data_IF_762612746791
#
_entry.id   IF_762612746791
#
_cell.length_a   1.000
_cell.length_b   1.000
_cell.length_c   1.000
_cell.angle_alpha   90.00
_cell.angle_beta   90.00
_cell.angle_gamma   90.00
#
_symmetry.space_group_name_H-M   'P 1'
#
loop_
_entity.id
_entity.type
_entity.pdbx_description
1 polymer ?
#
# COMPACT_ATOMS: atom_id res chain seq x y z
N UNK A 1 59.51 21.37 51.41
CA UNK A 1 59.51 20.72 50.05
C UNK A 1 58.57 19.41 50.09
N UNK A 2 57.60 19.44 49.97
CA UNK A 2 56.44 18.31 50.07
C UNK A 2 55.94 18.30 48.68
N UNK A 3 56.09 17.60 47.96
CA UNK A 3 55.77 16.73 46.91
C UNK A 3 54.06 16.07 46.84
N UNK A 4 53.17 16.97 46.46
CA UNK A 4 51.92 15.93 46.69
C UNK A 4 51.55 15.01 45.26
N UNK A 5 51.41 13.85 46.09
CA UNK A 5 51.27 12.58 45.44
C UNK A 5 50.03 12.54 44.40
N UNK A 6 50.49 12.58 43.13
CA UNK A 6 49.62 12.32 41.68
C UNK A 6 49.07 10.94 41.74
N UNK A 7 47.82 10.51 42.06
CA UNK A 7 46.87 9.30 42.28
C UNK A 7 46.76 8.73 40.51
N UNK A 8 47.63 8.37 40.17
CA UNK A 8 47.61 7.52 38.66
C UNK A 8 47.02 6.77 38.45
N UNK A 9 45.16 7.55 38.27
CA UNK A 9 44.12 6.39 37.77
C UNK A 9 43.79 5.38 36.75
N UNK A 10 44.64 4.23 36.92
CA UNK A 10 45.60 3.72 36.22
C UNK A 10 44.04 2.47 35.59
N UNK A 11 42.91 2.65 35.74
CA UNK A 11 41.69 1.99 35.47
C UNK A 11 40.69 2.66 34.49
N UNK A 12 41.37 3.91 34.13
CA UNK A 12 40.14 4.64 32.88
C UNK A 12 40.94 3.93 31.34
N UNK A 13 39.94 3.25 30.42
CA UNK A 13 40.76 2.92 29.42
C UNK A 13 40.30 4.19 28.44
N UNK A 14 41.70 4.95 28.35
CA UNK A 14 41.85 5.75 27.54
C UNK A 14 41.70 5.40 25.55
N UNK A 15 40.85 5.31 25.09
CA UNK A 15 40.54 4.84 23.90
C UNK A 15 40.50 6.43 23.35
N UNK A 16 41.06 6.74 22.19
CA UNK A 16 41.02 7.98 21.83
C UNK A 16 39.71 7.62 20.63
N UNK A 17 38.25 8.11 20.53
CA UNK A 17 37.39 7.70 19.40
C UNK A 17 38.00 8.41 18.29
N UNK A 18 37.85 7.16 17.56
CA UNK A 18 37.88 7.74 15.97
C UNK A 18 37.17 8.48 15.37
N UNK A 19 37.26 9.34 14.43
CA UNK A 19 36.25 9.82 13.41
C UNK A 19 34.84 8.94 14.03
N UNK A 20 33.51 9.68 14.53
CA UNK A 20 32.66 8.45 14.21
C UNK A 20 31.89 8.84 13.09
N UNK A 21 32.46 8.25 12.38
CA UNK A 21 31.17 7.93 10.75
C UNK A 21 29.85 8.22 11.09
N UNK A 22 29.89 9.51 10.83
CA UNK A 22 28.44 9.74 10.81
C UNK A 22 27.34 9.63 9.42
N UNK A 23 26.75 8.03 9.60
CA UNK A 23 26.04 7.38 9.08
C UNK A 23 24.87 8.30 8.85
N UNK A 24 24.64 9.26 7.69
CA UNK A 24 23.54 9.69 7.09
C UNK A 24 22.57 9.81 8.38
N UNK A 25 21.90 10.15 9.24
CA UNK A 25 20.72 10.68 9.66
C UNK A 25 19.47 11.04 8.89
N UNK A 26 18.40 10.21 8.69
CA UNK A 26 17.06 10.46 7.81
C UNK A 26 16.90 12.20 7.24
N UNK A 27 17.78 13.44 7.43
CA UNK A 27 17.49 14.36 7.18
C UNK A 27 17.42 14.93 5.66
N UNK A 28 17.06 13.99 4.46
CA UNK A 28 16.57 14.21 3.15
C UNK A 28 15.37 13.42 3.18
N UNK A 29 14.50 12.39 3.69
CA UNK A 29 13.67 12.36 2.76
C UNK A 29 12.96 13.07 2.44
N UNK A 30 12.44 14.20 2.84
CA UNK A 30 11.47 14.56 2.26
C UNK A 30 11.39 15.68 1.07
N UNK A 31 12.71 15.47 0.46
CA UNK A 31 12.99 15.99 -0.87
C UNK A 31 13.27 15.11 -2.35
N UNK A 32 12.67 13.66 -1.97
CA UNK A 32 12.95 13.02 -2.82
C UNK A 32 11.75 12.73 -3.45
N UNK A 33 11.96 12.21 -5.31
CA UNK A 33 10.95 11.89 -5.54
C UNK A 33 10.24 10.38 -5.19
N UNK A 34 8.59 10.38 -5.75
CA UNK A 34 8.01 8.64 -5.07
C UNK A 34 8.86 7.59 -5.52
N UNK A 35 9.88 7.36 -6.64
CA UNK A 35 10.22 6.77 -7.39
C UNK A 35 11.68 6.18 -6.45
N UNK A 36 12.16 7.34 -6.27
CA UNK A 36 13.55 7.01 -4.99
C UNK A 36 13.08 6.85 -3.91
N UNK A 37 11.77 7.17 -3.36
CA UNK A 37 11.11 6.18 -1.93
C UNK A 37 11.28 5.27 -2.45
N UNK A 38 10.46 4.55 -3.38
CA UNK A 38 10.14 3.36 -3.47
C UNK A 38 12.06 2.51 -3.94
N UNK A 39 12.71 3.10 -4.33
CA UNK A 39 13.89 2.30 -4.75
C UNK A 39 14.75 2.29 -3.22
N UNK A 40 14.49 3.39 -2.87
CA UNK A 40 15.34 3.15 -1.32
C UNK A 40 14.35 2.08 0.19
N UNK A 41 13.27 1.92 -0.64
CA UNK A 41 11.87 0.98 0.48
C UNK A 41 13.10 -0.26 0.03
N UNK A 42 13.08 -0.88 -1.16
CA UNK A 42 13.56 -2.07 -2.13
C UNK A 42 14.45 -2.42 -1.40
N UNK A 43 15.38 -1.34 -1.28
CA UNK A 43 17.05 -1.40 -0.95
C UNK A 43 16.90 -2.05 0.92
N UNK A 44 16.40 -1.33 1.25
CA UNK A 44 16.44 -1.50 2.62
C UNK A 44 15.36 -2.85 3.07
N UNK A 45 14.41 -3.31 2.49
CA UNK A 45 13.87 -4.38 2.24
C UNK A 45 15.12 -5.73 1.92
N UNK A 46 15.70 -5.31 0.93
CA UNK A 46 17.14 -6.62 0.59
C UNK A 46 17.75 -6.27 1.37
N UNK A 47 18.40 -6.08 2.35
CA UNK A 47 19.41 -5.48 3.03
C UNK A 47 19.05 -6.21 4.74
N UNK A 48 17.77 -6.19 4.70
CA UNK A 48 17.01 -6.61 5.75
C UNK A 48 16.75 -8.16 5.63
N UNK A 49 16.41 -8.49 4.47
CA UNK A 49 16.52 -10.16 4.14
C UNK A 49 17.72 -10.51 4.32
N UNK A 50 19.06 -9.93 3.66
CA UNK A 50 20.33 -10.59 3.60
C UNK A 50 20.73 -10.67 5.26
N UNK A 51 20.61 -9.48 5.97
CA UNK A 51 21.07 -9.96 8.02
C UNK A 51 20.02 -10.54 8.49
N UNK A 52 18.30 -10.99 7.60
CA UNK A 52 18.02 -12.03 8.49
C UNK A 52 18.51 -13.24 7.97
N UNK A 53 19.17 -13.48 6.84
CA UNK A 53 19.77 -14.78 6.56
C UNK A 53 20.76 -15.26 6.96
N UNK A 54 21.65 -14.23 7.49
CA UNK A 54 22.30 -14.14 8.60
C UNK A 54 22.40 -14.85 9.63
N UNK A 55 21.38 -14.16 10.55
CA UNK A 55 20.88 -14.73 11.83
C UNK A 55 20.58 -16.26 11.58
N UNK A 56 19.62 -16.66 10.59
CA UNK A 56 18.82 -17.57 10.02
C UNK A 56 20.39 -18.92 10.20
N UNK A 57 22.01 -18.38 9.44
CA UNK A 57 22.80 -18.90 9.30
C UNK A 57 23.43 -19.61 10.63
N UNK A 58 23.48 -18.72 11.87
CA UNK A 58 23.88 -18.74 13.12
C UNK A 58 22.21 -19.51 13.71
N UNK A 59 21.24 -20.15 13.38
CA UNK A 59 20.29 -20.71 13.91
C UNK A 59 19.61 -20.14 15.02
N UNK A 60 19.31 -18.89 14.84
CA UNK A 60 19.35 -17.70 16.17
C UNK A 60 18.26 -16.20 15.50
N UNK A 61 17.36 -16.15 16.37
CA UNK A 61 16.52 -15.10 15.68
C UNK A 61 16.76 -13.78 16.24
N UNK A 62 15.89 -12.99 15.95
CA UNK A 62 15.97 -11.50 16.83
C UNK A 62 15.89 -12.02 18.42
N UNK A 63 15.30 -12.24 19.01
CA UNK A 63 14.89 -12.62 20.35
C UNK A 63 15.75 -14.18 21.23
N UNK A 64 15.95 -14.59 20.49
CA UNK A 64 17.00 -16.00 20.76
C UNK A 64 17.97 -15.54 22.13
N UNK A 65 17.81 -15.60 23.63
CA UNK A 65 18.55 -15.39 24.15
C UNK A 65 20.08 -16.05 23.80
N UNK A 66 21.26 -14.58 24.02
CA UNK A 66 22.43 -15.13 23.76
C UNK A 66 23.42 -15.78 25.11
N UNK A 67 23.01 -15.60 26.27
CA UNK A 67 23.52 -16.26 27.23
C UNK A 67 22.71 -17.55 27.73
N UNK A 68 23.34 -18.30 28.82
CA UNK A 68 23.77 -19.65 29.42
C UNK A 68 22.28 -19.71 30.52
N UNK A 69 21.78 -20.36 30.87
CA UNK A 69 21.20 -20.02 31.93
C UNK A 69 21.68 -19.51 33.61
N UNK A 70 23.23 -19.98 33.12
CA UNK A 70 24.12 -19.06 34.40
C UNK A 70 24.44 -17.60 34.12
N UNK A 71 24.28 -17.49 32.90
CA UNK A 71 24.38 -15.87 32.74
C UNK A 71 25.59 -15.82 31.81
N UNK A 72 26.24 -16.92 31.39
CA UNK A 72 27.45 -16.61 30.77
C UNK A 72 27.46 -16.94 29.39
N UNK A 73 27.84 -16.00 28.13
CA UNK A 73 27.74 -16.20 27.19
C UNK A 73 27.85 -17.29 26.36
N UNK A 74 26.93 -17.53 25.46
CA UNK A 74 27.11 -18.96 24.86
C UNK A 74 28.13 -19.26 24.04
N UNK A 75 28.43 -20.29 23.99
CA UNK A 75 30.17 -20.64 23.34
C UNK A 75 29.86 -21.16 21.48
N UNK A 76 28.56 -21.75 20.81
CA UNK A 76 27.88 -22.20 20.38
C UNK A 76 27.81 -21.01 18.97
N UNK A 77 27.53 -19.60 19.85
CA UNK A 77 27.24 -18.55 18.43
C UNK A 77 28.57 -17.56 18.51
N UNK A 78 28.76 -16.46 17.71
CA UNK A 78 29.47 -15.50 17.37
C UNK A 78 28.47 -14.77 17.90
N UNK A 79 28.32 -14.05 19.48
CA UNK A 79 27.41 -12.76 19.86
C UNK A 79 28.31 -11.66 19.00
N UNK A 80 29.27 -11.50 19.04
CA UNK A 80 29.43 -10.12 18.25
C UNK A 80 29.03 -10.01 17.12
N UNK A 81 28.85 -11.20 16.22
CA UNK A 81 28.31 -11.05 14.90
C UNK A 81 26.77 -10.69 15.10
N UNK A 82 26.09 -11.68 16.22
CA UNK A 82 24.77 -11.93 15.96
C UNK A 82 24.35 -9.98 16.74
N UNK A 83 25.09 -9.74 17.94
CA UNK A 83 24.48 -8.20 18.38
C UNK A 83 24.59 -7.41 17.39
N UNK A 84 25.43 -7.43 16.47
CA UNK A 84 25.69 -6.15 15.19
C UNK A 84 24.79 -6.26 14.38
N UNK A 85 24.57 -7.40 13.92
CA UNK A 85 23.51 -7.80 13.04
C UNK A 85 22.21 -7.29 13.80
N UNK A 86 21.81 -8.25 14.68
CA UNK A 86 20.20 -7.49 15.32
C UNK A 86 20.22 -5.81 15.67
N UNK A 87 21.69 -5.38 15.84
CA UNK A 87 21.24 -3.75 16.22
C UNK A 87 20.97 -3.61 15.09
N UNK A 88 21.97 -3.71 13.71
CA UNK A 88 21.74 -3.12 12.57
C UNK A 88 20.08 -3.64 11.47
N UNK A 89 19.48 -4.46 11.94
CA UNK A 89 18.24 -4.64 11.94
C UNK A 89 17.14 -3.88 12.31
N UNK A 90 17.48 -3.59 13.72
CA UNK A 90 16.53 -2.49 14.46
C UNK A 90 16.72 -1.16 13.91
N UNK A 91 17.86 -0.71 13.64
CA UNK A 91 18.04 0.36 13.12
C UNK A 91 17.20 0.55 11.90
N UNK A 92 16.96 -0.51 10.92
CA UNK A 92 16.54 -0.63 9.47
C UNK A 92 15.47 -0.60 9.63
N UNK A 93 14.61 -1.73 10.29
CA UNK A 93 13.46 -1.51 10.57
C UNK A 93 12.69 0.04 11.25
N UNK A 94 13.27 0.87 11.87
CA UNK A 94 12.81 2.00 12.48
C UNK A 94 12.78 3.10 11.23
N UNK A 95 14.16 3.37 10.27
CA UNK A 95 13.98 3.67 9.48
C UNK A 95 13.28 3.60 8.18
N UNK A 96 13.11 1.92 7.90
CA UNK A 96 12.08 1.74 7.27
C UNK A 96 10.02 2.02 7.66
N UNK A 97 10.05 2.26 8.70
CA UNK A 97 8.96 2.65 9.17
C UNK A 97 8.84 4.31 9.01
N UNK A 98 9.46 4.60 8.81
CA UNK A 98 9.73 6.57 8.68
C UNK A 98 9.66 6.64 6.98
N UNK A 99 10.56 5.88 6.32
CA UNK A 99 9.98 5.93 4.76
C UNK A 99 8.91 5.38 5.06
N UNK A 100 8.11 4.47 5.25
CA UNK A 100 6.55 4.34 4.52
C UNK A 100 6.08 5.44 4.95
N UNK A 101 6.07 5.90 6.76
CA UNK A 101 4.94 7.34 6.89
C UNK A 101 5.62 8.02 5.61
N UNK A 102 6.34 8.71 5.06
CA UNK A 102 6.45 9.42 4.18
C UNK A 102 6.20 9.09 2.86
N UNK A 103 6.04 8.05 2.61
CA UNK A 103 5.11 7.38 1.26
C UNK A 103 3.98 7.85 1.26
N UNK A 104 3.64 7.52 2.51
CA UNK A 104 2.27 7.51 2.57
C UNK A 104 1.38 9.25 2.61
N UNK A 105 2.12 9.96 3.44
CA UNK A 105 2.24 11.65 3.41
C UNK A 105 2.43 11.99 2.25
N UNK A 106 3.71 11.45 0.85
CA UNK A 106 3.29 11.81 -0.41
C UNK A 106 1.89 11.85 -1.28
N UNK A 107 1.93 10.71 -1.02
CA UNK A 107 0.49 9.83 -1.80
C UNK A 107 -0.74 10.30 -1.52
N UNK A 108 -1.05 10.90 -0.09
CA UNK A 108 -2.05 11.53 0.25
C UNK A 108 -2.08 13.07 -0.60
N UNK A 109 -0.93 13.85 -0.50
CA UNK A 109 -0.74 15.16 -0.81
C UNK A 109 -0.89 14.54 -2.83
N UNK A 110 -0.41 13.53 -3.07
CA UNK A 110 -0.83 14.04 -4.74
C UNK A 110 -2.02 13.32 -4.99
N UNK A 111 -2.89 12.64 -4.58
CA UNK A 111 -4.58 12.40 -4.32
C UNK A 111 -5.00 13.88 -3.93
N UNK A 112 -4.76 14.34 -2.76
CA UNK A 112 -5.47 15.56 -2.41
C UNK A 112 -5.11 16.62 -3.50
N UNK A 113 -3.90 17.02 -4.02
CA UNK A 113 -3.80 17.88 -4.98
C UNK A 113 -4.80 17.76 -6.51
N UNK A 114 -4.47 16.77 -6.99
CA UNK A 114 -5.56 15.93 -7.84
C UNK A 114 -7.40 16.78 -7.53
N UNK A 115 -7.52 16.62 -6.57
CA UNK A 115 -9.14 16.39 -5.48
C UNK A 115 -9.35 18.20 -5.89
N UNK A 116 -7.65 19.33 -6.23
CA UNK A 116 -8.48 20.50 -5.48
C UNK A 116 -8.46 20.95 -6.62
N UNK A 117 -7.16 20.84 -7.92
CA UNK A 117 -7.05 21.46 -8.83
C UNK A 117 -9.16 21.01 -9.67
N UNK A 118 -9.52 20.28 -9.32
CA UNK A 118 -11.13 20.00 -9.89
C UNK A 118 -11.96 21.01 -9.46
N UNK A 119 -11.66 22.28 -8.24
CA UNK A 119 -12.17 23.23 -7.73
C UNK A 119 -12.38 24.49 -8.94
N UNK A 120 -13.92 24.62 -8.84
CA UNK A 120 -14.17 26.30 -9.65
C UNK A 120 -14.61 26.41 -7.64
N UNK A 121 -14.13 27.83 -7.72
CA UNK A 121 -14.46 28.63 -6.44
C UNK A 121 -16.12 28.72 -6.28
N UNK A 122 -16.00 28.65 -5.59
CA UNK A 122 -17.46 29.65 -4.00
C UNK A 122 -18.17 29.27 -2.59
N UNK A 123 -17.87 29.93 -1.87
CA UNK A 123 -17.35 29.72 -0.43
C UNK A 123 -18.34 29.16 0.87
N UNK A 124 -17.76 28.54 1.82
CA UNK A 124 -18.04 27.97 3.47
C UNK A 124 -19.57 28.52 4.07
N UNK A 125 -20.31 27.56 4.28
CA UNK A 125 -20.61 27.92 5.79
C UNK A 125 -21.02 26.50 6.49
N UNK A 126 -20.69 26.55 8.21
CA UNK A 126 -20.07 25.51 8.83
C UNK A 126 -21.59 24.84 9.42
N UNK A 127 -21.00 23.60 9.85
CA UNK A 127 -21.94 22.70 10.62
C UNK A 127 -21.11 21.49 10.79
N UNK A 128 -20.38 21.28 11.87
CA UNK A 128 -20.49 20.23 12.55
C UNK A 128 -21.30 18.79 13.35
N UNK A 129 -21.42 17.42 12.51
CA UNK A 129 -21.95 16.50 13.04
C UNK A 129 -22.12 15.20 12.34
N UNK A 130 -21.19 14.09 12.99
CA UNK A 130 -21.07 13.26 12.40
C UNK A 130 -22.15 11.89 11.87
N UNK A 131 -22.49 11.77 10.83
CA UNK A 131 -22.83 10.34 10.53
C UNK A 131 -23.16 9.82 9.10
N UNK A 132 -22.12 9.05 8.77
CA UNK A 132 -22.38 8.24 7.67
C UNK A 132 -23.35 8.67 6.46
N UNK A 133 -23.42 9.25 5.37
CA UNK A 133 -23.87 9.53 4.42
C UNK A 133 -23.19 10.46 2.80
N UNK A 134 -23.26 9.59 1.94
CA UNK A 134 -22.91 10.10 0.76
C UNK A 134 -21.73 10.52 0.44
N UNK A 135 -20.79 9.67 0.07
CA UNK A 135 -19.66 10.13 -0.91
C UNK A 135 -20.34 9.96 -2.45
N UNK A 136 -20.84 11.35 -2.62
CA UNK A 136 -21.30 12.01 -3.58
C UNK A 136 -20.53 13.27 -4.04
N UNK A 137 -19.54 13.34 -4.29
CA UNK A 137 -18.69 14.35 -4.86
C UNK A 137 -17.96 14.12 -6.07
N UNK A 138 -18.05 13.72 -7.31
CA UNK A 138 -17.22 14.09 -8.35
C UNK A 138 -16.01 13.58 -7.88
N UNK A 139 -15.69 12.29 -8.56
CA UNK A 139 -14.76 11.29 -9.00
C UNK A 139 -14.91 11.84 -10.50
N UNK A 140 -13.64 12.29 -11.07
CA UNK A 140 -13.02 12.67 -12.21
C UNK A 140 -13.70 11.42 -13.09
N UNK A 141 -14.80 11.96 -14.06
CA UNK A 141 -15.76 10.99 -15.03
C UNK A 141 -14.60 9.81 -16.17
N UNK A 142 -14.18 9.01 -15.38
CA UNK A 142 -12.94 7.74 -15.72
C UNK A 142 -13.92 7.51 -17.06
N UNK A 143 -12.99 7.69 -18.74
CA UNK A 143 -13.74 7.30 -19.95
C UNK A 143 -14.41 6.11 -19.77
N UNK A 144 -15.76 5.56 -20.25
CA UNK A 144 -16.59 4.42 -20.39
C UNK A 144 -15.85 3.80 -21.81
N UNK A 145 -15.23 2.55 -21.09
CA UNK A 145 -14.43 1.84 -22.24
C UNK A 145 -15.10 0.28 -22.51
N UNK A 146 -16.18 0.43 -22.35
CA UNK A 146 -17.50 -0.82 -22.57
C UNK A 146 -18.85 -0.42 -22.52
N UNK A 147 -19.98 -1.35 -23.11
CA UNK A 147 -21.08 -0.62 -23.52
C UNK A 147 -21.92 -2.15 -22.97
N UNK A 148 -23.01 -2.14 -22.53
CA UNK A 148 -23.82 -3.40 -22.18
C UNK A 148 -24.76 -3.52 -23.33
N UNK A 149 -24.51 -4.34 -23.97
CA UNK A 149 -25.36 -4.55 -25.08
C UNK A 149 -27.10 -5.25 -25.02
N UNK A 150 -26.57 -6.39 -24.26
CA UNK A 150 -27.85 -7.18 -23.89
C UNK A 150 -27.58 -7.61 -22.27
N UNK A 151 -28.94 -7.75 -21.21
CA UNK A 151 -28.80 -8.44 -20.11
C UNK A 151 -29.72 -9.26 -20.01
N UNK A 152 -29.51 -10.66 -19.36
CA UNK A 152 -30.31 -11.99 -19.65
C UNK A 152 -31.21 -11.70 -18.51
N UNK A 153 -32.63 -12.26 -18.62
CA UNK A 153 -33.60 -12.22 -17.47
C UNK A 153 -33.11 -13.20 -16.20
N UNK A 154 -33.33 -12.44 -15.00
CA UNK A 154 -32.99 -13.37 -13.79
C UNK A 154 -30.84 -14.04 -13.33
N UNK A 155 -30.68 -13.10 -14.15
CA UNK A 155 -29.01 -13.02 -14.09
C UNK A 155 -28.39 -12.57 -12.74
N UNK A 156 -27.24 -12.39 -12.52
CA UNK A 156 -26.43 -11.77 -11.69
C UNK A 156 -26.43 -10.01 -12.13
N UNK A 157 -26.15 -10.02 -13.90
CA UNK A 157 -26.09 -8.19 -14.17
C UNK A 157 -27.38 -7.79 -13.96
N UNK A 158 -28.96 -8.36 -14.41
CA UNK A 158 -30.29 -7.91 -14.42
C UNK A 158 -30.47 -7.67 -12.56
N UNK A 159 -30.32 -8.09 -11.92
CA UNK A 159 -30.31 -8.89 -10.32
C UNK A 159 -29.58 -7.50 -9.52
N UNK A 160 -28.35 -7.10 -10.28
CA UNK A 160 -27.46 -5.88 -10.13
C UNK A 160 -28.08 -4.16 -10.23
N UNK A 161 -29.43 -4.49 -11.20
CA UNK A 161 -29.65 -3.56 -11.83
C UNK A 161 -28.89 -3.14 -13.54
N UNK A 162 -28.28 -3.26 -14.08
CA UNK A 162 -27.50 -3.27 -15.06
C UNK A 162 -28.34 -3.32 -16.15
N UNK A 163 -28.66 -2.09 -17.24
CA UNK A 163 -29.49 -2.33 -18.55
C UNK A 163 -28.71 -1.91 -19.44
N UNK A 164 -29.31 -2.81 -20.43
CA UNK A 164 -29.06 -2.37 -22.34
C UNK A 164 -28.31 -1.14 -22.28
N UNK A 165 -27.48 -0.64 -23.39
CA UNK A 165 -26.87 1.03 -22.95
C UNK A 165 -26.31 1.29 -22.31
N UNK A 166 -25.96 0.98 -20.75
CA UNK A 166 -24.95 1.17 -20.12
C UNK A 166 -23.95 1.21 -20.12
N UNK A 167 -23.36 2.08 -20.36
CA UNK A 167 -21.68 2.36 -20.69
C UNK A 167 -21.01 2.22 -19.13
N UNK A 168 -19.76 1.20 -19.08
CA UNK A 168 -19.32 1.06 -18.11
C UNK A 168 -18.03 1.82 -17.80
N UNK A 169 -17.69 2.32 -16.87
CA UNK A 169 -16.29 3.40 -16.65
C UNK A 169 -15.75 2.59 -15.78
N UNK A 170 -15.85 1.76 -14.84
CA UNK A 170 -15.12 0.76 -14.12
C UNK A 170 -15.81 -0.56 -13.62
N UNK A 171 -15.23 -1.56 -13.15
CA UNK A 171 -15.66 -2.73 -13.14
C UNK A 171 -14.57 -3.42 -12.22
N UNK A 172 -14.69 -3.11 -11.06
CA UNK A 172 -13.83 -3.85 -9.94
C UNK A 172 -12.62 -2.70 -10.30
N UNK A 173 -11.48 -3.43 -10.08
CA UNK A 173 -10.30 -2.86 -10.37
C UNK A 173 -10.04 -2.62 -12.11
N UNK A 174 -11.08 -2.61 -12.74
CA UNK A 174 -10.90 -2.53 -14.32
C UNK A 174 -11.50 -0.99 -14.56
N UNK A 175 -10.52 -0.28 -15.52
CA UNK A 175 -11.03 0.95 -16.02
C UNK A 175 -10.11 0.75 -17.30
N UNK A 176 -10.20 2.16 -18.72
CA UNK A 176 -9.77 2.81 -19.64
C UNK A 176 -8.55 2.16 -19.83
N UNK A 177 -7.65 2.04 -19.14
CA UNK A 177 -6.26 2.56 -18.94
C UNK A 177 -5.73 0.95 -19.45
N UNK A 178 -6.62 -0.04 -18.43
CA UNK A 178 -6.20 -1.20 -17.94
C UNK A 178 -6.84 -2.00 -18.17
N UNK A 179 -7.89 -2.36 -19.10
CA UNK A 179 -9.16 -3.31 -19.62
C UNK A 179 -8.58 -4.45 -20.32
N UNK A 180 -7.39 -4.46 -21.30
CA UNK A 180 -6.93 -5.02 -22.17
C UNK A 180 -7.94 -6.09 -23.72
N UNK A 181 -8.89 -4.96 -24.39
CA UNK A 181 -9.55 -5.62 -24.88
C UNK A 181 -10.87 -6.55 -24.27
N UNK A 182 -11.21 -5.86 -23.16
CA UNK A 182 -11.85 -6.36 -22.03
C UNK A 182 -12.04 -8.06 -21.08
N UNK A 183 -10.73 -8.51 -21.51
CA UNK A 183 -9.59 -9.27 -21.35
C UNK A 183 -9.42 -9.66 -19.89
N UNK A 184 -9.30 -8.12 -18.77
CA UNK A 184 -9.00 -8.05 -17.23
C UNK A 184 -10.44 -7.96 -16.90
N UNK A 185 -11.31 -7.46 -17.51
CA UNK A 185 -12.90 -7.39 -17.01
C UNK A 185 -13.53 -9.42 -16.57
N UNK A 186 -12.71 -10.26 -17.67
CA UNK A 186 -12.87 -11.64 -17.67
C UNK A 186 -12.44 -12.62 -16.71
N UNK A 187 -11.03 -11.88 -16.49
CA UNK A 187 -10.41 -12.04 -15.26
C UNK A 187 -10.87 -11.39 -13.83
N UNK A 188 -11.14 -10.47 -13.95
CA UNK A 188 -12.04 -10.37 -12.43
C UNK A 188 -13.07 -10.68 -12.18
N UNK A 189 -13.76 -11.02 -13.06
CA UNK A 189 -15.34 -11.89 -12.69
C UNK A 189 -14.99 -13.56 -12.38
N UNK A 190 -14.37 -13.75 -12.65
CA UNK A 190 -13.58 -15.26 -12.72
C UNK A 190 -12.99 -15.36 -11.21
N UNK A 191 -11.99 -14.52 -11.46
CA UNK A 191 -11.56 -14.41 -9.71
C UNK A 191 -11.95 -13.99 -8.94
N UNK A 192 -13.75 -13.04 -8.83
CA UNK A 192 -14.65 -13.01 -7.93
C UNK A 192 -15.77 -13.50 -7.56
N UNK A 193 -15.84 -15.31 -7.86
CA UNK A 193 -17.19 -15.71 -7.90
C UNK A 193 -17.36 -15.77 -6.42
N UNK A 194 -18.83 -15.45 -6.86
CA UNK A 194 -19.48 -15.45 -5.18
C UNK A 194 -19.06 -14.16 -4.79
N UNK A 195 -18.49 -13.14 -5.36
CA UNK A 195 -17.88 -12.16 -4.27
C UNK A 195 -18.17 -11.17 -4.97
N UNK A 196 -19.02 -9.88 -4.05
CA UNK A 196 -19.21 -8.41 -5.01
C UNK A 196 -18.33 -7.84 -5.24
N UNK A 197 -18.50 -7.60 -6.80
CA UNK A 197 -17.90 -6.35 -7.81
C UNK A 197 -18.12 -5.40 -7.65
N UNK A 198 -18.04 -3.95 -7.42
CA UNK A 198 -18.58 -2.41 -7.50
C UNK A 198 -18.12 -2.51 -9.34
N UNK A 199 -18.97 -1.85 -9.56
CA UNK A 199 -19.37 -1.26 -11.10
C UNK A 199 -19.78 -0.12 -11.16
N UNK A 200 -19.18 0.47 -12.15
CA UNK A 200 -19.67 2.22 -12.43
C UNK A 200 -20.07 2.75 -13.43
N UNK A 201 -21.17 2.93 -13.67
CA UNK A 201 -21.65 3.07 -14.98
C UNK A 201 -22.46 4.26 -15.11
N UNK A 202 -22.48 4.74 -16.62
CA UNK A 202 -22.82 6.02 -16.63
C UNK A 202 -24.16 5.66 -17.81
N UNK A 203 -25.52 5.95 -17.20
CA UNK A 203 -26.74 5.32 -17.85
C UNK A 203 -27.29 6.45 -18.78
N UNK A 204 -27.76 6.73 -20.07
CA UNK A 204 -28.27 7.47 -20.90
C UNK A 204 -29.62 7.51 -20.04
N UNK A 205 -30.04 8.62 -19.73
CA UNK A 205 -31.54 9.39 -19.87
C UNK A 205 -31.68 10.36 -20.26
N UNK A 206 -33.17 11.04 -20.35
CA UNK A 206 -33.33 11.96 -21.28
C UNK A 206 -33.24 13.54 -21.61
N UNK A 207 -31.64 13.69 -22.24
CA UNK A 207 -30.76 14.69 -22.16
C UNK A 207 -29.73 14.62 -21.20
N UNK A 208 -29.59 13.73 -20.23
CA UNK A 208 -28.78 13.89 -19.73
C UNK A 208 -27.76 12.14 -19.08
N UNK A 209 -26.46 12.16 -18.77
CA UNK A 209 -26.19 10.99 -18.27
C UNK A 209 -25.94 10.99 -16.92
N UNK A 210 -26.80 10.03 -16.25
CA UNK A 210 -26.84 9.91 -15.05
C UNK A 210 -25.85 8.36 -14.39
N UNK A 211 -24.98 8.81 -13.58
CA UNK A 211 -23.65 8.07 -13.38
C UNK A 211 -24.40 6.95 -12.05
N UNK A 212 -24.10 6.01 -12.36
CA UNK A 212 -24.51 5.13 -11.30
C UNK A 212 -23.84 3.92 -10.16
N UNK A 213 -24.02 3.73 -9.30
CA UNK A 213 -22.93 2.45 -8.83
C UNK A 213 -23.95 1.21 -8.72
N UNK A 214 -22.92 0.22 -9.24
CA UNK A 214 -24.15 -1.06 -9.21
C UNK A 214 -23.01 -2.31 -8.86
N UNK A 215 -23.41 -3.37 -7.62
CA UNK A 215 -22.61 -4.25 -7.02
C UNK A 215 -23.51 -5.37 -7.86
N UNK A 216 -21.96 -6.05 -8.46
CA UNK A 216 -22.27 -7.36 -9.50
C UNK A 216 -21.78 -8.61 -8.68
N UNK A 217 -22.81 -9.50 -8.18
CA UNK A 217 -21.89 -11.08 -7.71
C UNK A 217 -21.86 -11.86 -8.62
N UNK A 218 -21.02 -12.22 -9.16
CA UNK A 218 -20.94 -13.27 -10.02
C UNK A 218 -20.69 -14.56 -9.88
N UNK A 219 -21.76 -15.42 -10.16
CA UNK A 219 -22.42 -17.17 -10.15
C UNK A 219 -22.46 -17.83 -11.01
N UNK A 220 -22.35 -18.93 -10.73
CA UNK A 220 -22.48 -19.93 -12.38
C UNK A 220 -23.96 -20.91 -12.36
N UNK A 221 -24.84 -20.58 -10.88
CA UNK A 221 -25.90 -21.80 -10.75
C UNK A 221 -26.96 -20.60 -11.17
N UNK A 222 -27.42 -19.78 -11.63
CA UNK A 222 -28.31 -18.66 -12.18
C UNK A 222 -29.10 -19.46 -13.34
N UNK A 223 -28.33 -20.17 -14.08
CA UNK A 223 -29.07 -20.84 -15.17
C UNK A 223 -29.40 -20.64 -16.11
N UNK A 224 -28.12 -19.80 -16.47
CA UNK A 224 -27.59 -19.18 -18.10
C UNK A 224 -26.32 -19.51 -18.39
N UNK A 225 -25.60 -18.84 -19.39
CA UNK A 225 -24.19 -19.30 -19.50
C UNK A 225 -23.22 -18.27 -18.95
N UNK A 226 -22.24 -18.70 -18.62
CA UNK A 226 -21.00 -17.67 -17.84
C UNK A 226 -21.79 -17.00 -16.47
N UNK A 227 -20.64 -16.39 -15.81
CA UNK A 227 -20.95 -15.79 -14.55
C UNK A 227 -21.91 -14.77 -14.20
N UNK A 228 -22.20 -14.03 -15.27
CA UNK A 228 -23.06 -12.67 -15.11
C UNK A 228 -24.01 -12.59 -15.72
N UNK A 229 -24.36 -12.76 -17.43
CA UNK A 229 -25.42 -12.88 -18.47
C UNK A 229 -25.87 -11.78 -19.05
N UNK A 230 -24.72 -11.23 -18.82
CA UNK A 230 -24.92 -9.70 -19.93
C UNK A 230 -23.79 -10.02 -20.60
N UNK A 231 -23.93 -9.51 -22.30
CA UNK A 231 -23.14 -9.32 -23.22
C UNK A 231 -22.32 -7.27 -23.32
N UNK A 232 -21.51 -7.77 -23.63
CA UNK A 232 -20.40 -6.23 -23.01
C UNK A 232 -19.81 -6.42 -24.05
N UNK A 233 -19.52 -5.06 -25.02
CA UNK A 233 -18.77 -4.49 -25.98
C UNK A 233 -17.87 -3.70 -25.53
N UNK A 234 -16.75 -3.33 -26.30
CA UNK A 234 -16.09 -2.43 -25.95
C UNK A 234 -16.48 -1.16 -26.97
N UNK A 235 -15.91 -0.20 -26.55
CA UNK A 235 -16.59 1.28 -27.00
C UNK A 235 -15.03 2.13 -27.96
#
# INVERSE_FOLDING_TARGET
>A
MGLPLRMDNIHAPTVPSGPASNTSRNGDLGRLSFAELQNKKENMEAELKALGAVLDSHGVDMNTPLTTQDGFPRADLDIAQVRTTRARIIHLRNDYKELMAMVEKQLHEHFASLQEEEKPEVPLSGGANNTLADHSASQPLEEPFAKVNAVVPGSPAELAGLKPNDQIRIFGYVNSSNHDNLKKVAECVQGNEERPVLVRISRPSQGAREELHVTLTPRRNWGGRGLLGCHILPL
#
